data_IF_926467114119
#
_entry.id   IF_926467114119
#
_cell.length_a   1.000
_cell.length_b   1.000
_cell.length_c   1.000
_cell.angle_alpha   90.00
_cell.angle_beta   90.00
_cell.angle_gamma   90.00
#
_symmetry.space_group_name_H-M   'P 1'
#
loop_
_entity.id
_entity.type
_entity.pdbx_description
1 polymer ?
#
# COMPACT_ATOMS: atom_id res chain seq x y z
N UNK A 1 -6.95 -11.13 1.07
CA UNK A 1 -6.43 -11.40 1.81
C UNK A 1 -7.07 -10.66 3.07
N UNK A 2 -7.54 -11.80 4.67
CA UNK A 2 -7.27 -11.06 6.09
C UNK A 2 -6.23 -10.95 6.59
N UNK A 3 -5.78 -9.66 7.42
CA UNK A 3 -4.72 -10.10 8.35
C UNK A 3 -5.29 -9.44 9.75
N UNK A 4 -4.56 -10.02 10.28
CA UNK A 4 -4.69 -9.81 12.04
C UNK A 4 -3.47 -9.44 12.53
N UNK A 5 -3.75 -8.45 13.48
CA UNK A 5 -2.25 -7.46 13.33
C UNK A 5 -2.90 -7.03 14.84
N UNK A 6 -1.44 -7.46 15.57
CA UNK A 6 -0.96 -6.74 17.50
C UNK A 6 0.11 -5.52 17.47
N UNK A 7 -0.17 -4.24 17.59
CA UNK A 7 0.56 -3.86 18.12
C UNK A 7 1.36 -3.54 19.32
N UNK A 8 2.72 -3.26 19.39
CA UNK A 8 3.14 -3.18 20.92
C UNK A 8 4.52 -2.29 20.57
N UNK A 9 4.48 -0.98 21.51
CA UNK A 9 5.81 -0.07 22.14
C UNK A 9 7.09 -0.85 22.54
N UNK A 10 8.21 -0.19 21.87
CA UNK A 10 9.02 -1.08 22.39
C UNK A 10 10.22 0.29 22.62
N UNK A 11 10.85 0.62 23.76
CA UNK A 11 11.88 1.73 24.46
C UNK A 11 13.04 1.60 23.58
N UNK A 12 13.55 2.62 22.80
CA UNK A 12 14.77 2.28 22.25
C UNK A 12 15.85 1.63 22.87
N UNK A 13 16.22 1.93 24.29
CA UNK A 13 17.24 1.00 24.98
C UNK A 13 17.38 -0.26 25.42
N UNK A 14 15.49 -0.90 24.96
CA UNK A 14 15.15 -2.34 25.08
C UNK A 14 15.43 -2.87 23.66
N UNK A 15 15.44 -2.24 22.61
CA UNK A 15 15.31 -3.10 20.68
C UNK A 15 15.99 -3.69 21.23
N UNK A 16 17.17 -4.60 21.80
CA UNK A 16 18.59 -5.40 21.46
C UNK A 16 18.02 -6.42 21.91
N UNK A 17 17.61 -6.25 23.29
CA UNK A 17 17.21 -7.20 24.30
C UNK A 17 15.78 -7.83 24.04
N UNK A 18 14.95 -7.37 23.47
CA UNK A 18 13.77 -7.61 22.95
C UNK A 18 13.57 -8.51 21.99
N UNK A 19 14.79 -8.03 20.75
CA UNK A 19 15.22 -8.93 20.02
C UNK A 19 15.86 -10.23 19.75
N UNK A 20 16.53 -10.32 20.52
CA UNK A 20 17.12 -11.45 21.48
C UNK A 20 16.35 -12.33 22.10
N UNK A 21 15.69 -12.23 22.82
CA UNK A 21 14.33 -12.95 23.32
C UNK A 21 13.38 -13.36 22.18
N UNK A 22 13.06 -12.51 20.89
CA UNK A 22 12.30 -12.78 20.35
C UNK A 22 12.46 -13.82 19.20
N UNK A 23 14.37 -13.58 18.72
CA UNK A 23 15.41 -14.53 18.49
C UNK A 23 15.49 -16.16 18.66
N UNK A 24 15.37 -15.87 20.34
CA UNK A 24 15.40 -17.23 21.05
C UNK A 24 14.17 -18.11 21.19
N UNK A 25 13.01 -17.45 21.07
CA UNK A 25 11.58 -17.50 21.26
C UNK A 25 11.01 -18.16 20.00
N UNK A 26 11.21 -17.62 19.01
CA UNK A 26 10.84 -17.74 17.43
C UNK A 26 12.05 -18.91 16.97
N UNK A 27 13.03 -19.40 17.92
CA UNK A 27 14.15 -20.07 17.25
C UNK A 27 14.45 -19.62 15.66
N UNK A 28 14.77 -18.54 15.50
CA UNK A 28 14.56 -17.73 14.11
C UNK A 28 15.76 -17.29 14.11
N UNK A 29 16.49 -16.56 13.22
CA UNK A 29 17.47 -15.02 13.46
C UNK A 29 16.15 -14.43 12.66
N UNK A 30 16.61 -12.89 13.58
CA UNK A 30 16.16 -11.34 12.77
C UNK A 30 16.51 -11.59 11.18
N UNK A 31 15.55 -11.13 10.60
CA UNK A 31 15.60 -10.63 9.17
C UNK A 31 15.75 -9.20 8.69
N UNK A 32 16.58 -8.55 8.10
CA UNK A 32 16.61 -7.22 8.28
C UNK A 32 15.80 -6.90 7.12
N UNK A 33 14.87 -6.33 6.80
CA UNK A 33 13.99 -5.70 6.03
C UNK A 33 13.82 -4.45 5.58
N UNK A 34 14.23 -3.57 4.38
CA UNK A 34 14.43 -2.22 3.96
C UNK A 34 13.43 -2.40 2.86
N UNK A 35 12.30 -1.11 3.17
CA UNK A 35 11.25 -1.04 2.18
C UNK A 35 10.96 0.59 1.99
N UNK A 36 11.00 0.85 0.48
CA UNK A 36 10.17 2.17 0.70
C UNK A 36 8.23 2.25 0.24
N UNK A 37 7.81 2.69 0.80
CA UNK A 37 6.94 2.51 0.72
C UNK A 37 5.89 4.13 0.11
N UNK A 38 5.58 4.17 -0.97
CA UNK A 38 4.71 5.19 -1.80
C UNK A 38 3.16 5.38 -1.44
N UNK A 39 2.98 6.42 -0.90
CA UNK A 39 1.36 5.92 -0.70
C UNK A 39 0.57 7.33 -1.78
N UNK A 40 -0.63 6.61 -2.48
CA UNK A 40 -1.42 7.72 -3.18
C UNK A 40 -2.45 7.69 -2.43
N UNK A 41 -3.11 9.02 -2.39
CA UNK A 41 -4.19 9.71 -1.96
C UNK A 41 -5.31 9.86 -3.08
N UNK A 42 -6.85 9.24 -3.06
CA UNK A 42 -6.97 9.37 -3.77
C UNK A 42 -7.98 11.10 -3.96
N UNK A 43 -7.62 11.71 -5.04
CA UNK A 43 -8.37 13.20 -5.28
C UNK A 43 -9.63 13.16 -5.44
N UNK A 44 -10.33 12.02 -6.17
CA UNK A 44 -11.86 11.98 -6.45
C UNK A 44 -12.45 10.98 -5.51
N UNK A 45 -13.44 11.67 -5.05
CA UNK A 45 -14.40 10.89 -4.18
C UNK A 45 -14.79 9.27 -5.03
N UNK A 46 -14.51 8.13 -4.15
CA UNK A 46 -14.68 6.98 -4.77
C UNK A 46 -16.56 7.09 -5.27
N UNK A 47 -16.56 6.69 -6.69
CA UNK A 47 -17.33 6.42 -7.54
C UNK A 47 -18.79 4.99 -7.27
N UNK A 48 -19.83 5.95 -6.86
CA UNK A 48 -20.59 4.78 -6.39
C UNK A 48 -20.48 3.37 -7.74
N UNK A 49 -20.65 2.25 -7.19
CA UNK A 49 -20.96 1.08 -8.07
C UNK A 49 -21.92 1.31 -8.82
N UNK A 50 -21.31 1.51 -10.39
CA UNK A 50 -22.07 1.38 -11.69
C UNK A 50 -22.30 2.98 -11.96
N UNK A 51 -21.77 4.39 -11.29
CA UNK A 51 -22.04 5.20 -11.96
C UNK A 51 -21.16 5.99 -12.90
N UNK A 52 -20.04 5.09 -13.50
CA UNK A 52 -20.16 4.60 -14.78
C UNK A 52 -21.11 4.29 -15.94
N UNK A 53 -21.89 3.23 -15.44
CA UNK A 53 -23.35 2.99 -16.52
C UNK A 53 -24.15 4.10 -16.63
N UNK A 54 -23.36 5.35 -16.18
CA UNK A 54 -24.38 6.38 -16.29
C UNK A 54 -23.74 7.31 -17.77
N UNK A 55 -22.51 6.92 -18.01
CA UNK A 55 -21.36 7.60 -18.97
C UNK A 55 -21.71 7.36 -20.33
N UNK A 56 -22.47 5.93 -20.63
CA UNK A 56 -22.99 5.07 -21.98
C UNK A 56 -23.77 5.81 -22.61
N UNK A 57 -23.81 6.81 -23.83
CA UNK A 57 -25.20 7.36 -23.94
C UNK A 57 -26.28 6.46 -24.55
N UNK A 58 -27.37 6.94 -23.14
CA UNK A 58 -28.45 6.03 -23.36
C UNK A 58 -29.42 7.16 -22.32
N UNK A 59 -30.25 7.74 -23.03
CA UNK A 59 -31.23 8.80 -22.25
C UNK A 59 -32.40 8.20 -21.78
N UNK A 60 -31.99 7.53 -20.64
CA UNK A 60 -32.95 7.36 -19.57
C UNK A 60 -33.19 8.28 -18.22
N UNK A 61 -33.65 9.39 -18.20
CA UNK A 61 -33.60 10.08 -16.43
C UNK A 61 -34.21 9.22 -15.80
N UNK A 62 -33.37 9.03 -14.62
CA UNK A 62 -33.63 8.45 -13.10
C UNK A 62 -33.33 9.49 -12.25
N UNK A 63 -34.15 10.18 -11.73
CA UNK A 63 -34.46 11.34 -10.81
C UNK A 63 -33.18 11.18 -9.87
N UNK A 64 -31.83 12.30 -9.92
CA UNK A 64 -31.23 12.40 -8.75
C UNK A 64 -31.72 12.49 -7.21
N UNK A 65 -31.92 11.53 -6.46
CA UNK A 65 -32.09 11.96 -5.20
C UNK A 65 -31.32 13.03 -4.60
N UNK A 66 -31.82 13.77 -3.45
CA UNK A 66 -31.19 14.43 -2.90
C UNK A 66 -29.45 14.08 -2.52
N UNK A 67 -28.14 14.35 -2.35
CA UNK A 67 -27.39 13.68 -1.47
C UNK A 67 -27.76 13.93 0.04
N UNK A 68 -27.38 12.36 0.98
CA UNK A 68 -27.43 12.95 2.19
C UNK A 68 -26.08 12.86 2.49
N UNK A 69 -25.94 14.30 2.70
CA UNK A 69 -24.66 14.53 3.44
C UNK A 69 -24.77 13.91 4.61
N UNK A 70 -23.01 12.82 5.47
CA UNK A 70 -23.15 12.52 6.25
C UNK A 70 -22.73 10.86 6.42
N UNK A 71 -22.02 10.27 5.61
CA UNK A 71 -21.57 9.33 5.41
C UNK A 71 -19.82 9.39 5.38
N UNK A 72 -19.16 9.05 7.14
CA UNK A 72 -17.82 9.48 7.28
C UNK A 72 -17.58 8.60 5.38
N UNK A 73 -16.61 9.45 4.62
CA UNK A 73 -15.94 8.66 3.22
C UNK A 73 -14.73 8.12 3.76
N UNK A 74 -14.71 6.67 3.54
CA UNK A 74 -13.62 5.90 3.64
C UNK A 74 -12.96 6.00 2.11
N UNK A 75 -12.08 7.05 3.04
CA UNK A 75 -10.77 7.29 1.68
C UNK A 75 -10.28 6.12 2.26
N UNK A 76 -9.64 5.02 1.25
CA UNK A 76 -8.46 4.22 1.23
C UNK A 76 -7.57 4.75 0.45
N UNK A 77 -6.18 4.40 1.44
CA UNK A 77 -4.93 4.58 0.44
C UNK A 77 -4.56 3.46 -0.13
N UNK A 78 -4.15 3.29 -1.57
CA UNK A 78 -3.37 2.69 -2.13
C UNK A 78 -1.47 3.02 -2.07
N UNK A 79 -0.93 1.88 -2.02
CA UNK A 79 0.67 2.08 -1.95
C UNK A 79 1.25 1.33 -3.02
N UNK A 80 2.50 1.58 -3.23
CA UNK A 80 3.73 0.42 -4.11
C UNK A 80 4.50 0.35 -2.66
N UNK A 81 5.01 -0.70 -2.49
CA UNK A 81 5.99 -1.46 -1.74
C UNK A 81 7.10 -1.81 -2.30
N UNK A 82 8.39 -0.80 -2.16
CA UNK A 82 9.51 -1.69 -3.11
C UNK A 82 10.74 -2.23 -1.84
N UNK A 83 11.00 -3.29 -2.08
CA UNK A 83 11.99 -3.68 -1.22
C UNK A 83 13.27 -3.25 -1.73
N UNK A 84 14.55 -2.97 -0.40
CA UNK A 84 15.19 -2.41 -1.26
C UNK A 84 16.83 -2.81 -0.16
N UNK A 85 17.66 -2.96 -1.09
CA UNK A 85 18.94 -3.06 -0.23
C UNK A 85 19.65 -2.30 0.71
N UNK A 86 20.77 -2.39 1.58
CA UNK A 86 21.05 -1.69 1.98
C UNK A 86 22.46 -0.79 1.15
N UNK A 87 22.59 -0.95 0.02
CA UNK A 87 23.28 -0.21 -0.98
C UNK A 87 22.78 1.01 -1.33
N UNK A 88 21.37 0.83 -1.41
CA UNK A 88 20.13 1.90 -2.15
C UNK A 88 20.15 3.37 -0.95
N UNK A 89 20.64 2.90 0.29
CA UNK A 89 20.12 3.66 1.15
C UNK A 89 21.55 4.63 1.44
N UNK A 90 21.50 6.02 1.12
CA UNK A 90 22.29 6.63 1.50
C UNK A 90 22.84 7.66 0.01
N UNK A 91 22.31 6.98 -1.28
CA UNK A 91 22.61 8.41 -2.17
C UNK A 91 22.00 9.03 -3.00
N UNK A 92 21.48 9.78 -1.12
CA UNK A 92 21.24 10.99 -1.60
C UNK A 92 21.33 12.66 -2.39
N UNK A 93 22.79 12.37 -2.57
CA UNK A 93 23.89 13.27 -2.33
C UNK A 93 24.09 13.21 -4.20
N UNK A 94 24.26 11.85 -4.94
CA UNK A 94 24.72 12.01 -6.52
C UNK A 94 23.81 12.27 -7.10
N UNK A 95 23.68 12.97 -7.92
CA UNK A 95 22.88 13.98 -9.04
C UNK A 95 21.27 13.26 -8.87
N UNK A 96 19.97 13.98 -9.49
CA UNK A 96 19.13 13.25 -9.34
C UNK A 96 18.92 12.30 -10.24
N UNK A 97 18.56 11.06 -9.29
CA UNK A 97 18.52 9.76 -9.72
C UNK A 97 17.70 9.42 -11.10
N UNK A 98 18.25 9.10 -12.09
CA UNK A 98 17.39 8.69 -13.49
C UNK A 98 16.69 8.06 -12.95
N UNK A 99 15.59 7.49 -13.92
CA UNK A 99 14.21 6.96 -13.75
C UNK A 99 14.02 5.13 -13.74
N UNK A 100 15.26 5.38 -13.40
CA UNK A 100 15.76 3.53 -13.28
C UNK A 100 15.75 3.09 -11.71
N UNK A 101 15.65 3.88 -10.68
CA UNK A 101 14.80 3.53 -9.84
C UNK A 101 13.46 3.34 -9.12
N UNK A 102 12.62 3.51 -10.58
CA UNK A 102 11.21 3.58 -10.07
C UNK A 102 10.73 2.37 -11.29
N UNK A 103 11.83 1.68 -12.07
CA UNK A 103 11.53 0.18 -12.39
C UNK A 103 11.14 -1.24 -11.80
N UNK A 104 9.94 -1.40 -12.65
CA UNK A 104 9.93 -2.80 -11.79
C UNK A 104 9.81 -3.89 -12.68
N UNK A 105 11.01 -3.25 -13.90
CA UNK A 105 11.91 -4.46 -14.59
C UNK A 105 12.62 -5.53 -13.62
N UNK A 106 12.25 -6.86 -13.51
CA UNK A 106 12.80 -7.59 -12.91
C UNK A 106 13.47 -9.05 -14.25
N UNK A 107 14.54 -9.51 -13.71
CA UNK A 107 15.09 -10.39 -14.82
C UNK A 107 14.54 -11.98 -14.79
N UNK A 108 14.33 -12.36 -15.98
CA UNK A 108 13.67 -14.15 -15.85
C UNK A 108 14.20 -14.80 -14.55
N UNK A 109 13.42 -15.13 -13.74
CA UNK A 109 13.79 -15.54 -13.03
C UNK A 109 14.42 -15.09 -11.12
N UNK A 110 14.16 -13.63 -11.41
CA UNK A 110 14.42 -12.77 -10.16
C UNK A 110 12.98 -12.30 -9.46
N UNK A 111 13.12 -12.07 -7.96
CA UNK A 111 11.98 -11.25 -7.28
C UNK A 111 11.13 -10.05 -7.45
N UNK A 112 10.06 -10.15 -7.48
CA UNK A 112 9.40 -8.63 -7.92
C UNK A 112 9.78 -7.72 -6.83
N UNK A 113 10.55 -6.82 -7.05
CA UNK A 113 11.16 -5.81 -6.48
C UNK A 113 9.98 -5.15 -5.84
N UNK A 114 8.88 -4.52 -6.65
CA UNK A 114 8.12 -3.78 -6.62
C UNK A 114 6.47 -4.27 -6.04
N UNK A 115 5.77 -3.98 -5.31
CA UNK A 115 4.49 -4.90 -4.95
C UNK A 115 3.29 -3.78 -4.63
N UNK A 116 2.23 -3.86 -5.18
CA UNK A 116 0.68 -2.97 -5.54
C UNK A 116 0.05 -3.77 -4.49
N UNK A 117 0.01 -2.75 -3.17
CA UNK A 117 -0.77 -3.04 -1.83
C UNK A 117 -1.95 -2.29 -1.66
N UNK A 118 -2.66 -2.88 -1.52
CA UNK A 118 -4.24 -2.36 -1.04
C UNK A 118 -4.26 -2.71 0.83
N UNK A 119 -4.74 -1.49 1.70
CA UNK A 119 -5.15 -2.16 3.09
C UNK A 119 -6.18 -1.23 3.15
N UNK A 120 -7.34 -1.87 3.46
CA UNK A 120 -9.06 -1.65 4.04
C UNK A 120 -8.77 -0.79 5.63
N UNK A 121 -9.65 -0.08 5.88
CA UNK A 121 -9.74 0.07 7.18
C UNK A 121 -10.13 -0.98 7.98
N UNK A 122 -9.62 -0.90 9.23
CA UNK A 122 -9.71 -2.18 10.11
C UNK A 122 -10.90 -2.20 10.57
N UNK A 123 -11.62 -3.60 10.94
CA UNK A 123 -13.02 -3.65 11.46
C UNK A 123 -12.73 -3.43 12.56
N UNK A 124 -14.04 -2.60 12.90
CA UNK A 124 -14.40 -1.51 13.70
C UNK A 124 -15.11 -2.42 15.39
N UNK A 125 -14.91 -4.12 15.12
CA UNK A 125 -15.37 -4.65 15.78
C UNK A 125 -14.63 -4.84 16.84
N UNK A 126 -15.14 -5.48 18.24
CA UNK A 126 -14.24 -5.40 19.67
C UNK A 126 -13.74 -6.47 19.24
N UNK A 127 -12.76 -7.35 18.91
CA UNK A 127 -12.67 -8.33 18.72
C UNK A 127 -10.94 -8.75 19.52
N UNK A 128 -10.77 -7.84 20.28
CA UNK A 128 -9.09 -7.62 21.13
C UNK A 128 -8.18 -7.56 20.22
N UNK A 129 -8.40 -7.88 18.84
CA UNK A 129 -6.97 -7.70 17.33
C UNK A 129 -7.69 -6.94 16.37
N UNK A 130 -6.85 -6.07 15.36
CA UNK A 130 -7.18 -5.34 14.60
C UNK A 130 -6.66 -5.96 13.38
N UNK A 131 -8.27 -6.82 12.81
CA UNK A 131 -8.61 -7.14 11.46
C UNK A 131 -9.14 -6.38 9.89
N UNK A 132 -8.06 -6.71 9.22
CA UNK A 132 -8.77 -5.75 8.20
C UNK A 132 -8.59 -6.33 6.84
N UNK A 133 -9.02 -6.55 5.42
CA UNK A 133 -8.62 -6.83 4.67
C UNK A 133 -7.70 -6.30 3.80
N UNK A 134 -6.80 -7.03 3.34
CA UNK A 134 -5.63 -6.80 2.33
C UNK A 134 -5.26 -7.51 1.10
N UNK A 135 -4.93 -7.03 0.36
CA UNK A 135 -4.53 -7.39 -1.72
C UNK A 135 -3.15 -6.41 -1.14
N UNK A 136 -2.19 -7.65 -2.48
CA UNK A 136 -1.10 -7.64 -2.95
C UNK A 136 -0.80 -8.10 -4.20
N UNK A 137 -0.14 -7.39 -4.78
CA UNK A 137 0.37 -8.06 -6.21
C UNK A 137 1.51 -7.34 -6.60
N UNK A 138 1.99 -8.38 -7.36
CA UNK A 138 3.60 -8.00 -7.27
C UNK A 138 4.11 -7.41 -9.00
N UNK A 139 4.69 -6.44 -9.01
CA UNK A 139 4.77 -5.64 -10.36
C UNK A 139 6.39 -6.29 -10.68
N UNK A 140 6.34 -7.22 -11.90
CA UNK A 140 7.58 -7.32 -12.80
C UNK A 140 7.80 -6.83 -13.86
N UNK A 141 7.20 -5.74 -14.39
CA UNK A 141 7.51 -4.46 -15.29
C UNK A 141 7.35 -3.10 -15.83
N UNK A 142 8.25 -2.67 -16.51
CA UNK A 142 7.39 -0.72 -16.09
C UNK A 142 7.83 -0.29 -15.33
N UNK A 143 6.99 1.05 -15.29
CA UNK A 143 7.15 2.10 -14.03
C UNK A 143 5.83 1.94 -13.05
N UNK A 144 5.80 1.78 -12.36
CA UNK A 144 4.69 1.52 -11.02
C UNK A 144 4.31 2.91 -10.81
N UNK A 145 4.67 3.78 -10.76
CA UNK A 145 4.43 5.09 -10.11
C UNK A 145 3.81 5.79 -11.53
N UNK A 146 4.79 5.76 -12.55
CA UNK A 146 3.90 6.16 -13.58
C UNK A 146 2.52 5.55 -14.12
N UNK A 147 2.81 4.63 -14.33
CA UNK A 147 1.18 3.40 -13.80
C UNK A 147 -0.06 4.13 -12.50
N UNK A 148 0.78 3.92 -11.59
CA UNK A 148 -0.20 4.31 -10.46
C UNK A 148 -0.83 6.27 -11.00
N UNK A 149 0.14 7.18 -11.50
CA UNK A 149 -0.12 8.37 -11.06
C UNK A 149 -1.52 8.26 -12.85
N UNK A 150 -1.07 7.20 -13.70
CA UNK A 150 -2.00 7.25 -15.05
C UNK A 150 -3.69 6.47 -14.97
N UNK A 151 -3.88 5.42 -13.46
CA UNK A 151 -4.32 5.08 -13.81
C UNK A 151 -5.60 5.46 -13.26
N UNK A 152 -5.14 6.17 -12.04
CA UNK A 152 -6.31 6.59 -11.22
C UNK A 152 -6.46 8.33 -10.52
N UNK A 153 -7.07 8.63 -10.02
CA UNK A 153 -7.72 10.28 -9.63
C UNK A 153 -6.45 10.02 -8.20
N UNK A 154 -5.35 9.99 -8.75
CA UNK A 154 -4.41 9.68 -7.86
C UNK A 154 -3.17 10.90 -7.56
N UNK A 155 -2.76 11.99 -6.45
CA UNK A 155 -1.41 12.52 -6.30
C UNK A 155 -0.50 12.31 -5.41
#
# INVERSE_FOLDING_TARGET
>A
MHELLLYGQLPSPRHDQVLKILAGHAAMQPRRVLERHIIYKPTREPEEPGAHLGRGGGSQTVGGKPAKQGTVKNLFYTKLVQKLDEGDLGRANDKPADNKHLSANVESGEEAIWSFEFQDLPDTGDRGVSARLTSSTDLLSGDPHAWMVATGPHQ
#
